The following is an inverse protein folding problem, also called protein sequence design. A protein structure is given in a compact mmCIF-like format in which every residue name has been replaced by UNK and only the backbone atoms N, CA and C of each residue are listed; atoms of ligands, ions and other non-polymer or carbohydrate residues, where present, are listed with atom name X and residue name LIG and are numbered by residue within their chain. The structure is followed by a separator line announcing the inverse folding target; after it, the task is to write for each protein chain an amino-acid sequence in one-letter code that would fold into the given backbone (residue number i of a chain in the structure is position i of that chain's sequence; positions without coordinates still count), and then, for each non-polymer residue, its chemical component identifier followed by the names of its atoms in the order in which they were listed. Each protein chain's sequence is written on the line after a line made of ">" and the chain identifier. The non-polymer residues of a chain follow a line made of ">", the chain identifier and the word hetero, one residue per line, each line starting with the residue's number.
data_IF_548763012109
#
_entry.id   IF_548763012109
#
_cell.length_a   1.000
_cell.length_b   1.000
_cell.length_c   1.000
_cell.angle_alpha   90.00
_cell.angle_beta   90.00
_cell.angle_gamma   90.00
#
_symmetry.space_group_name_H-M   'P 1'
#
loop_
_entity.id
_entity.type
_entity.pdbx_description
1 polymer ?
#
# COMPACT_ATOMS: atom_id res chain seq x y z
N UNK A 1 -12.15 -14.90 -3.60
CA UNK A 1 -13.01 -14.50 -2.84
C UNK A 1 -12.20 -12.59 -3.00
N UNK A 2 -12.91 -12.17 -3.70
CA UNK A 2 -12.64 -10.26 -3.83
C UNK A 2 -13.23 -9.42 -3.53
N UNK A 3 -13.17 -8.29 -3.33
CA UNK A 3 -13.37 -7.13 -2.58
C UNK A 3 -12.49 -5.98 -3.15
N UNK A 4 -13.74 -5.36 -4.07
CA UNK A 4 -12.33 -3.93 -5.16
C UNK A 4 -13.00 -2.85 -4.60
N UNK A 5 -12.11 -1.55 -4.48
CA UNK A 5 -12.11 -0.37 -4.64
C UNK A 5 -13.79 -0.32 -3.56
N UNK A 6 -13.51 -0.60 -2.30
CA UNK A 6 -14.59 -0.63 -1.21
C UNK A 6 -14.22 1.59 -0.73
N UNK A 7 -15.26 1.88 -0.76
CA UNK A 7 -15.51 3.30 -0.46
C UNK A 7 -16.85 3.47 0.26
N UNK A 8 -16.91 4.24 1.27
CA UNK A 8 -18.09 5.11 2.03
C UNK A 8 -18.16 6.21 1.05
N UNK A 9 -19.57 6.11 0.53
CA UNK A 9 -19.80 7.18 -0.17
C UNK A 9 -20.64 8.44 0.99
N UNK A 10 -20.24 9.38 0.93
CA UNK A 10 -21.00 10.80 2.15
C UNK A 10 -21.80 11.69 0.79
N UNK A 11 -22.92 11.46 1.06
CA UNK A 11 -23.31 12.72 0.22
C UNK A 11 -23.85 14.16 1.15
N UNK A 12 -22.75 14.59 1.00
CA UNK A 12 -22.07 16.06 1.85
C UNK A 12 -22.42 17.13 0.53
N UNK A 13 -22.92 18.32 0.85
CA UNK A 13 -22.91 19.63 -0.19
C UNK A 13 -21.66 19.93 0.31
N UNK A 14 -20.87 19.87 1.62
CA UNK A 14 -19.51 20.43 1.97
C UNK A 14 -18.30 20.06 1.07
N UNK A 15 -17.43 21.05 1.10
CA UNK A 15 -16.19 20.39 0.27
C UNK A 15 -15.49 19.45 1.60
N UNK A 16 -14.47 18.16 0.57
CA UNK A 16 -14.00 17.03 1.10
C UNK A 16 -13.38 17.37 2.15
N UNK A 17 -13.33 17.27 3.53
CA UNK A 17 -12.00 17.42 4.43
C UNK A 17 -11.32 15.94 4.28
N UNK A 18 -9.77 16.95 4.23
CA UNK A 18 -8.87 15.40 4.59
C UNK A 18 -8.97 14.65 5.47
N UNK A 19 -9.99 14.42 6.38
CA UNK A 19 -10.12 13.23 7.59
C UNK A 19 -11.82 12.61 6.64
N UNK A 20 -12.21 13.00 5.58
CA UNK A 20 -13.50 12.40 5.12
C UNK A 20 -13.22 10.81 4.36
N UNK A 21 -14.12 9.49 5.43
CA UNK A 21 -13.73 8.63 4.82
C UNK A 21 -14.03 8.53 3.29
N UNK A 22 -15.00 9.47 2.55
CA UNK A 22 -14.71 9.35 1.19
C UNK A 22 -13.64 9.18 0.46
N UNK A 23 -12.44 9.87 1.30
CA UNK A 23 -11.30 9.87 0.68
C UNK A 23 -10.30 8.43 0.46
N UNK A 24 -10.89 7.68 1.48
CA UNK A 24 -10.09 5.93 1.69
C UNK A 24 -10.88 5.14 0.50
N UNK A 25 -10.23 4.59 -0.23
CA UNK A 25 -10.67 3.24 -0.33
C UNK A 25 -10.15 1.95 -0.10
N UNK A 26 -10.85 0.95 -0.16
CA UNK A 26 -10.27 -0.30 0.58
C UNK A 26 -10.11 -1.48 -0.44
N UNK A 27 -9.62 -2.05 -0.74
CA UNK A 27 -9.45 -3.17 -1.42
C UNK A 27 -8.81 -4.72 -0.99
N UNK A 28 -9.47 -5.91 -1.01
CA UNK A 28 -8.81 -7.12 -0.34
C UNK A 28 -9.42 -8.19 -0.99
N UNK A 29 -8.45 -8.89 -1.44
CA UNK A 29 -8.39 -10.57 -2.10
C UNK A 29 -7.66 -11.38 -1.68
N UNK A 30 -8.27 -13.06 -1.51
CA UNK A 30 -7.93 -13.96 -0.65
C UNK A 30 -8.12 -14.85 -2.31
N UNK A 31 -7.37 -15.50 -2.71
CA UNK A 31 -7.37 -16.81 -3.54
C UNK A 31 -6.58 -17.86 -2.68
N UNK A 32 -6.90 -19.04 -2.85
CA UNK A 32 -7.13 -20.25 -2.35
C UNK A 32 -6.78 -21.55 -3.58
N UNK A 33 -5.66 -22.02 -3.45
CA UNK A 33 -5.93 -23.00 -4.76
C UNK A 33 -5.01 -24.63 -3.92
N UNK A 34 -5.48 -25.72 -4.20
CA UNK A 34 -5.54 -26.58 -3.63
C UNK A 34 -5.29 -27.86 -4.85
N UNK A 35 -4.31 -28.33 -5.11
CA UNK A 35 -4.28 -29.53 -6.65
C UNK A 35 -3.57 -30.79 -5.69
N UNK A 36 -4.31 -32.04 -5.88
CA UNK A 36 -3.28 -32.85 -6.19
C UNK A 36 -3.26 -34.10 -6.55
N UNK A 37 -2.24 -35.08 -6.93
CA UNK A 37 -2.08 -36.13 -8.35
C UNK A 37 -1.55 -37.09 -7.69
N UNK A 38 -0.98 -37.90 -9.22
CA UNK A 38 -0.72 -39.20 -8.68
C UNK A 38 0.82 -39.70 -7.95
N UNK A 39 1.56 -38.24 -8.59
CA UNK A 39 3.10 -38.29 -8.19
C UNK A 39 2.98 -36.93 -6.41
N UNK A 40 1.84 -36.53 -6.38
CA UNK A 40 1.47 -35.03 -5.60
C UNK A 40 0.84 -35.73 -4.40
N UNK A 41 1.07 -35.49 -3.33
CA UNK A 41 -0.27 -35.48 -2.06
C UNK A 41 -0.43 -34.14 -1.87
N UNK A 42 -0.26 -33.08 -2.00
CA UNK A 42 -0.97 -32.16 -2.26
C UNK A 42 -0.04 -30.84 -2.53
N UNK A 43 -0.70 -30.23 -3.02
CA UNK A 43 0.01 -28.85 -4.06
C UNK A 43 -0.86 -27.56 -3.35
N UNK A 44 -0.49 -26.88 -2.11
CA UNK A 44 -1.41 -25.45 -1.62
C UNK A 44 -0.53 -24.58 -2.05
N UNK A 45 -1.87 -23.44 -2.52
CA UNK A 45 -0.93 -22.13 -3.12
C UNK A 45 -1.98 -20.76 -2.16
N UNK A 46 -1.71 -19.78 -1.36
CA UNK A 46 -2.43 -19.43 -0.63
C UNK A 46 -1.65 -17.83 -0.94
N UNK A 47 -2.79 -16.77 -1.51
CA UNK A 47 -2.29 -15.51 -1.98
C UNK A 47 -3.28 -14.84 -0.79
N UNK A 48 -2.94 -13.39 -0.42
CA UNK A 48 -3.63 -12.58 0.30
C UNK A 48 -3.01 -11.14 -0.48
N UNK A 49 -4.03 -10.39 -0.56
CA UNK A 49 -3.78 -9.12 -0.82
C UNK A 49 -4.69 -7.79 0.05
N UNK A 50 -4.27 -6.98 -0.16
CA UNK A 50 -4.85 -5.99 1.08
C UNK A 50 -4.19 -4.56 0.84
N UNK A 51 -4.93 -4.01 0.18
CA UNK A 51 -4.31 -2.62 -0.20
C UNK A 51 -5.69 -1.05 0.41
N UNK A 52 -4.98 0.09 0.89
CA UNK A 52 -5.39 0.91 1.84
C UNK A 52 -5.08 2.14 0.80
N UNK A 53 -6.23 2.52 -0.44
CA UNK A 53 -5.69 4.19 -0.85
C UNK A 53 -6.58 4.96 -0.05
N UNK A 54 -5.28 6.35 -0.13
CA UNK A 54 -6.42 7.75 0.57
C UNK A 54 -5.95 8.18 -0.38
N UNK A 55 -6.66 9.19 -1.11
CA UNK A 55 -6.59 10.56 -2.14
C UNK A 55 -7.60 11.57 -1.88
N UNK A 56 -6.66 12.85 -1.58
CA UNK A 56 -7.26 14.26 -1.21
C UNK A 56 -6.98 15.01 -2.01
N UNK A 57 -7.88 16.17 -2.55
CA UNK A 57 -7.51 16.98 -3.15
C UNK A 57 -8.82 18.14 -3.03
N UNK A 58 -8.11 18.73 -2.32
CA UNK A 58 -8.73 20.26 -1.91
C UNK A 58 -9.28 21.00 -3.06
N UNK A 59 -10.28 22.03 -2.84
CA UNK A 59 -10.85 22.55 -3.51
C UNK A 59 -10.27 23.80 -3.03
N UNK A 60 -9.35 24.84 -4.09
CA UNK A 60 -8.92 26.18 -2.90
C UNK A 60 -8.82 27.19 -4.22
N UNK A 61 -9.19 28.34 -3.36
CA UNK A 61 -9.35 29.34 -3.76
C UNK A 61 -7.50 29.81 -3.86
N UNK A 62 -6.63 30.28 -5.11
CA UNK A 62 -5.69 31.23 -4.76
C UNK A 62 -5.95 32.67 -4.04
N UNK A 63 -4.99 32.34 -3.44
CA UNK A 63 -4.80 33.69 -2.53
C UNK A 63 -3.81 35.15 -3.32
N UNK A 64 -4.60 35.72 -4.16
CA UNK A 64 -3.88 36.79 -4.47
C UNK A 64 -3.66 38.17 -3.92
N UNK A 65 -2.60 37.95 -2.77
CA UNK A 65 -2.96 39.76 -1.56
C UNK A 65 -2.53 40.71 -2.36
N UNK A 66 -1.82 41.01 -3.32
CA UNK A 66 -1.54 41.85 -4.33
C UNK A 66 -2.46 42.59 -5.52
N UNK A 67 -3.29 42.01 -5.41
CA UNK A 67 -4.28 42.25 -6.96
C UNK A 67 -4.62 43.35 -7.40
N UNK A 68 -5.37 43.74 -5.91
CA UNK A 68 -5.99 45.41 -5.18
C UNK A 68 -4.80 46.49 -5.15
N UNK A 69 -3.61 45.95 -5.47
CA UNK A 69 -2.58 47.18 -5.25
C UNK A 69 -3.27 47.93 -6.78
N UNK A 70 -3.51 49.04 -6.41
CA UNK A 70 -3.37 50.42 -7.60
C UNK A 70 -2.10 51.34 -7.71
N UNK A 71 -1.77 50.57 -9.04
CA UNK A 71 -0.49 51.41 -9.54
C UNK A 71 -0.36 50.79 -11.06
N UNK A 72 0.25 51.57 -12.09
CA UNK A 72 0.80 51.33 -13.27
C UNK A 72 1.76 50.98 -13.46
N UNK A 73 3.13 50.87 -12.76
CA UNK A 73 4.34 50.50 -13.02
C UNK A 73 4.11 49.35 -13.14
N UNK A 74 5.42 48.94 -14.19
CA UNK A 74 5.69 47.45 -14.71
C UNK A 74 6.24 46.45 -13.37
N UNK A 75 7.20 47.02 -12.38
CA UNK A 75 7.24 46.87 -11.26
C UNK A 75 6.64 46.06 -10.38
N UNK A 76 5.07 46.43 -10.55
CA UNK A 76 3.99 46.18 -9.84
C UNK A 76 3.47 44.59 -10.63
N UNK A 77 3.64 44.66 -11.54
CA UNK A 77 2.88 43.73 -12.06
C UNK A 77 3.70 42.11 -12.01
N UNK A 78 4.87 41.92 -11.43
CA UNK A 78 5.27 40.63 -10.78
C UNK A 78 4.39 40.23 -9.70
N UNK A 79 4.25 41.41 -8.60
CA UNK A 79 4.16 41.02 -6.88
C UNK A 79 2.01 40.61 -7.21
N UNK A 80 1.92 41.51 -8.50
CA UNK A 80 -0.10 41.33 -8.50
C UNK A 80 -0.29 39.96 -9.52
N UNK A 81 0.63 39.39 -10.28
CA UNK A 81 0.99 38.04 -10.34
C UNK A 81 1.23 36.90 -9.95
N UNK A 82 1.22 37.08 -8.51
CA UNK A 82 2.17 36.32 -7.38
C UNK A 82 0.58 35.79 -6.98
N UNK A 83 -0.06 34.43 -7.34
CA UNK A 83 -0.72 34.13 -6.48
C UNK A 83 -0.30 32.88 -5.80
N UNK A 84 -0.95 32.86 -4.61
CA UNK A 84 -0.03 31.62 -3.68
C UNK A 84 -1.38 30.79 -3.04
N UNK A 85 -1.13 29.86 -3.40
CA UNK A 85 -1.67 28.08 -3.15
C UNK A 85 -1.66 27.74 -1.33
N UNK A 86 -2.03 28.08 -0.32
CA UNK A 86 -1.36 27.63 0.75
C UNK A 86 -2.20 25.71 1.17
N UNK A 87 -2.72 25.08 0.14
CA UNK A 87 -3.53 24.17 0.06
C UNK A 87 -2.32 23.10 -0.95
N UNK A 88 -1.73 21.49 -0.60
CA UNK A 88 -1.62 21.19 -1.94
C UNK A 88 -2.63 20.73 -3.09
N UNK A 89 -2.62 20.89 -4.25
CA UNK A 89 -3.53 20.25 -5.22
C UNK A 89 -3.67 18.82 -5.12
N UNK A 90 -3.24 17.94 -4.77
CA UNK A 90 -3.17 16.25 -4.22
C UNK A 90 -2.43 15.94 -3.38
N UNK A 91 -2.66 15.05 -2.84
CA UNK A 91 -2.22 13.99 -1.19
C UNK A 91 -2.48 12.94 -2.06
N UNK A 92 -1.81 11.78 -1.91
CA UNK A 92 -1.81 10.49 -1.90
C UNK A 92 -1.31 9.87 -0.88
N UNK A 93 -2.00 8.39 -0.93
CA UNK A 93 -0.81 7.84 -0.31
C UNK A 93 -1.66 6.22 -0.71
N UNK A 94 -1.03 5.56 -0.73
CA UNK A 94 -1.28 3.79 -1.24
C UNK A 94 -0.55 3.25 -0.20
N UNK A 95 -1.07 2.31 -0.08
CA UNK A 95 -0.75 0.82 1.07
C UNK A 95 -1.04 -0.44 0.66
N UNK A 96 -0.04 -1.31 0.22
CA UNK A 96 -0.45 -2.38 -0.06
C UNK A 96 0.09 -3.92 0.30
N UNK A 97 -0.37 -4.99 1.01
CA UNK A 97 0.06 -5.68 1.87
C UNK A 97 -0.18 -6.93 0.52
N UNK A 98 0.67 -7.95 0.17
CA UNK A 98 0.68 -9.16 -0.16
C UNK A 98 1.92 -10.33 -0.02
N UNK A 99 0.63 -11.51 0.80
CA UNK A 99 1.51 -12.39 1.13
C UNK A 99 1.04 -13.15 0.34
N UNK A 100 2.16 -14.56 -0.29
CA UNK A 100 1.70 -15.23 -0.70
C UNK A 100 2.64 -16.64 0.08
N UNK A 101 1.98 -17.81 -0.21
CA UNK A 101 2.04 -19.26 1.13
C UNK A 101 2.22 -20.33 -0.32
N UNK A 102 3.00 -20.91 -0.36
CA UNK A 102 3.52 -22.36 -1.01
C UNK A 102 3.19 -22.81 -0.36
N UNK A 103 2.98 -24.77 -0.33
CA UNK A 103 3.44 -25.83 0.50
C UNK A 103 2.79 -26.86 -0.94
N UNK A 104 4.15 -27.79 -0.49
CA UNK A 104 4.28 -28.76 -1.93
C UNK A 104 4.61 -30.27 -0.64
N UNK A 105 3.98 -31.11 -1.00
CA UNK A 105 3.91 -32.71 -0.38
C UNK A 105 3.57 -33.35 -1.34
N UNK A 106 4.97 -34.28 -1.94
CA UNK A 106 5.29 -34.99 -3.06
C UNK A 106 4.89 -36.54 -2.37
N UNK A 107 4.67 -37.50 -3.05
CA UNK A 107 4.83 -39.15 -2.79
C UNK A 107 6.36 -39.99 -2.83
N UNK A 108 6.98 -40.37 -1.93
CA UNK A 108 7.65 -41.15 -2.23
C UNK A 108 7.08 -42.20 -2.63
N UNK A 109 7.50 -42.40 -4.38
CA UNK A 109 7.26 -43.23 -5.36
C UNK A 109 8.43 -44.79 -5.04
N UNK A 110 9.60 -44.78 -4.45
CA UNK A 110 10.02 -45.74 -3.85
C UNK A 110 10.41 -46.66 -3.13
N UNK A 111 9.63 -45.97 -2.05
CA UNK A 111 9.28 -46.71 -1.02
C UNK A 111 7.93 -47.64 -0.76
N UNK A 112 8.28 -48.62 -0.48
CA UNK A 112 6.90 -50.15 -0.18
C UNK A 112 5.89 -49.29 0.59
N UNK A 113 6.38 -48.10 1.60
CA UNK A 113 5.63 -47.72 2.41
C UNK A 113 4.51 -46.36 1.59
N UNK A 114 3.48 -46.05 2.31
CA UNK A 114 2.76 -44.76 1.78
C UNK A 114 3.58 -43.38 2.67
N UNK A 115 5.28 -43.52 2.01
CA UNK A 115 5.65 -42.41 2.29
C UNK A 115 5.83 -41.17 1.80
N UNK A 116 6.09 -39.59 2.33
CA UNK A 116 5.81 -38.82 1.83
C UNK A 116 7.04 -37.84 1.94
N UNK A 117 7.82 -37.49 0.84
CA UNK A 117 9.10 -36.53 0.77
C UNK A 117 9.04 -35.43 2.21
N UNK A 118 9.90 -34.88 2.38
CA UNK A 118 10.06 -33.83 3.02
C UNK A 118 9.26 -32.63 2.47
N UNK A 119 8.38 -31.81 3.28
CA UNK A 119 7.41 -30.76 2.62
C UNK A 119 8.72 -29.61 2.49
N UNK A 120 8.30 -29.25 1.20
CA UNK A 120 8.38 -27.95 0.14
C UNK A 120 7.58 -26.70 0.69
N UNK A 121 8.16 -25.41 1.00
CA UNK A 121 7.21 -24.51 1.53
C UNK A 121 7.73 -22.82 1.37
N UNK A 122 7.52 -22.31 0.77
CA UNK A 122 8.12 -20.57 0.63
C UNK A 122 6.84 -19.85 1.08
N UNK A 123 7.41 -18.75 1.84
CA UNK A 123 6.69 -17.79 2.20
C UNK A 123 6.94 -16.71 1.58
N UNK A 124 6.33 -15.21 1.33
CA UNK A 124 6.84 -14.26 1.13
C UNK A 124 5.62 -12.89 1.69
N UNK A 125 5.94 -12.22 2.30
CA UNK A 125 5.02 -11.34 3.14
C UNK A 125 5.07 -9.93 2.69
N UNK A 126 4.93 -9.23 1.86
CA UNK A 126 5.81 -7.90 1.06
C UNK A 126 4.27 -6.62 1.35
N UNK A 127 4.78 -5.34 2.19
CA UNK A 127 4.64 -4.22 2.24
C UNK A 127 4.90 -3.16 1.60
N UNK A 128 4.32 -2.36 0.62
CA UNK A 128 4.50 -1.39 -0.31
C UNK A 128 3.66 -0.39 -0.15
N UNK A 129 4.74 0.61 -0.16
CA UNK A 129 3.80 2.09 0.43
C UNK A 129 4.10 3.00 -0.58
N UNK A 130 3.23 3.91 -0.81
CA UNK A 130 3.30 4.84 -1.98
C UNK A 130 2.50 6.55 -1.20
N UNK A 131 3.30 7.55 -1.55
CA UNK A 131 3.06 8.64 -0.69
C UNK A 131 3.84 9.92 -1.74
N UNK A 132 2.22 10.40 -1.95
CA UNK A 132 2.84 11.58 -2.81
C UNK A 132 2.18 13.04 -2.79
N UNK A 133 2.70 14.05 -2.83
CA UNK A 133 1.94 15.46 -2.90
C UNK A 133 2.29 16.27 -3.88
N UNK A 134 1.26 16.87 -4.57
CA UNK A 134 1.84 17.75 -5.70
C UNK A 134 1.01 19.00 -4.88
N UNK A 135 2.04 20.32 -5.11
CA UNK A 135 1.54 21.69 -4.44
C UNK A 135 2.19 22.31 -5.76
N UNK A 136 1.24 22.74 -6.23
CA UNK A 136 1.35 24.34 -7.05
C UNK A 136 1.46 25.65 -6.03
N UNK A 137 2.39 25.70 -5.69
CA UNK A 137 2.71 26.67 -4.18
C UNK A 137 2.18 28.16 -4.73
N UNK A 138 2.91 28.02 -6.34
CA UNK A 138 2.09 29.74 -6.98
C UNK A 138 1.98 29.41 -8.49
N UNK A 139 1.66 30.53 -9.14
CA UNK A 139 1.14 29.61 -11.04
C UNK A 139 2.18 29.74 -11.42
N UNK A 140 3.99 29.67 -11.07
CA UNK A 140 4.73 29.39 -11.69
C UNK A 140 5.89 28.18 -10.94
N UNK A 141 5.54 28.20 -9.73
CA UNK A 141 6.29 27.14 -9.01
C UNK A 141 5.35 25.77 -8.56
N UNK A 142 5.75 24.85 -8.84
CA UNK A 142 5.46 23.66 -8.94
C UNK A 142 6.06 22.62 -8.37
N UNK A 143 5.15 22.07 -7.43
CA UNK A 143 6.22 20.94 -6.53
C UNK A 143 5.61 19.86 -6.19
N UNK A 144 6.38 18.72 -6.71
CA UNK A 144 5.71 17.58 -6.80
C UNK A 144 7.26 16.53 -5.81
N UNK A 145 6.40 15.73 -4.68
CA UNK A 145 6.86 14.72 -3.62
C UNK A 145 6.55 13.62 -3.68
N UNK A 146 7.51 12.38 -4.09
CA UNK A 146 7.06 10.98 -3.97
C UNK A 146 8.14 9.86 -3.78
N UNK A 147 7.53 9.52 -2.82
CA UNK A 147 8.37 8.19 -1.76
C UNK A 147 7.62 7.13 -1.76
N UNK A 148 8.32 6.20 -2.68
CA UNK A 148 8.15 4.65 -2.45
C UNK A 148 8.67 3.92 -1.65
N UNK A 149 8.59 3.05 -1.01
CA UNK A 149 8.95 2.34 -0.16
C UNK A 149 8.41 0.32 -0.36
N UNK A 150 9.43 -0.25 -0.35
CA UNK A 150 9.05 -1.89 -0.14
C UNK A 150 9.35 -2.38 0.80
N UNK A 151 8.87 -3.31 1.70
CA UNK A 151 9.38 -3.75 3.02
C UNK A 151 8.59 -5.06 2.75
N UNK A 152 9.99 -6.11 3.48
CA UNK A 152 9.07 -7.49 3.71
C UNK A 152 8.89 -7.43 5.06
N UNK A 153 7.70 -8.22 5.71
CA UNK A 153 7.00 -8.39 7.12
C UNK A 153 8.21 -9.88 7.11
N UNK A 154 9.02 -9.63 7.92
CA UNK A 154 9.70 -11.10 8.79
C UNK A 154 8.31 -12.25 9.05
N UNK A 155 8.75 -13.42 8.70
CA UNK A 155 7.95 -14.54 9.10
C UNK A 155 8.91 -15.74 9.00
N UNK A 156 8.76 -16.42 10.62
CA UNK A 156 9.30 -17.79 10.74
C UNK A 156 9.53 -18.34 9.72
N UNK A 157 10.40 -19.21 9.24
CA UNK A 157 10.43 -19.83 8.05
C UNK A 157 10.49 -21.48 8.72
N UNK A 158 9.17 -21.80 9.23
CA UNK A 158 8.39 -23.00 9.27
C UNK A 158 7.28 -22.86 8.18
N UNK A 159 6.53 -24.10 8.31
CA UNK A 159 5.31 -24.63 7.74
C UNK A 159 4.46 -24.34 8.69
N UNK A 160 3.44 -23.03 8.24
CA UNK A 160 2.45 -22.17 9.09
C UNK A 160 0.92 -23.56 8.87
N UNK A 161 0.94 -24.10 9.65
CA UNK A 161 -0.34 -24.83 10.20
C UNK A 161 -1.42 -24.42 11.12
N UNK A 162 -2.10 -24.32 11.21
CA UNK A 162 -3.09 -23.79 12.88
C UNK A 162 -3.59 -25.41 13.54
N UNK A 163 -3.60 -26.26 13.08
CA UNK A 163 -4.22 -27.43 13.50
C UNK A 163 -3.27 -28.14 14.04
N UNK A 164 -2.27 -28.58 12.72
CA UNK A 164 -0.90 -29.45 13.04
C UNK A 164 -0.51 -28.97 13.66
N UNK A 165 0.14 -27.29 14.54
CA UNK A 165 1.45 -26.86 14.80
C UNK A 165 0.98 -25.17 15.80
N UNK A 166 -0.43 -25.24 16.57
CA UNK A 166 -0.58 -24.16 17.19
C UNK A 166 0.29 -23.38 17.78
N UNK A 167 1.59 -23.82 18.56
CA UNK A 167 2.46 -23.24 18.73
C UNK A 167 3.18 -22.18 17.79
N UNK A 168 3.40 -22.90 16.93
CA UNK A 168 3.92 -22.06 15.75
C UNK A 168 3.23 -21.16 14.88
N UNK A 169 2.01 -21.54 14.58
CA UNK A 169 1.37 -20.24 14.21
C UNK A 169 0.93 -19.21 15.45
N UNK A 170 1.19 -19.47 16.21
CA UNK A 170 1.30 -18.45 16.79
C UNK A 170 2.19 -17.75 17.08
N UNK A 171 3.48 -18.07 16.86
CA UNK A 171 4.94 -17.68 16.96
C UNK A 171 5.11 -16.17 15.53
N UNK A 172 3.93 -17.30 14.66
CA UNK A 172 4.43 -16.56 13.45
C UNK A 172 3.22 -15.26 13.16
N UNK A 173 2.23 -15.29 14.38
CA UNK A 173 1.47 -14.03 14.42
C UNK A 173 2.10 -13.23 15.13
N UNK A 174 2.87 -13.36 16.14
CA UNK A 174 3.81 -12.67 17.23
C UNK A 174 4.82 -11.91 16.23
N UNK A 175 5.10 -13.07 15.52
CA UNK A 175 6.81 -12.80 14.40
C UNK A 175 5.52 -11.16 13.84
N UNK A 176 4.34 -11.61 13.14
CA UNK A 176 4.07 -10.48 11.72
C UNK A 176 3.51 -9.58 12.39
N UNK A 177 3.10 -9.55 13.81
CA UNK A 177 2.46 -8.26 14.62
C UNK A 177 3.32 -7.20 15.03
N UNK A 178 4.86 -7.76 15.11
CA UNK A 178 5.46 -7.53 15.78
C UNK A 178 7.17 -6.84 14.37
N UNK A 179 6.84 -7.36 13.33
CA UNK A 179 7.17 -6.72 12.02
C UNK A 179 6.25 -5.66 11.45
N UNK A 180 4.98 -5.72 11.42
CA UNK A 180 3.80 -4.68 10.76
C UNK A 180 4.36 -3.53 12.00
N UNK A 181 4.31 -3.87 13.47
CA UNK A 181 4.70 -2.40 14.26
C UNK A 181 6.26 -1.66 14.09
N UNK A 182 6.85 -2.21 13.26
CA UNK A 182 8.60 -1.96 13.24
C UNK A 182 8.41 -1.28 11.48
N UNK A 183 7.07 -1.55 10.87
CA UNK A 183 7.29 -1.00 9.28
C UNK A 183 7.85 -1.75 8.42
N UNK A 184 8.12 -3.49 8.78
CA UNK A 184 8.66 -3.96 8.26
C UNK A 184 10.03 -3.67 8.09
N UNK A 185 10.72 -4.81 7.47
CA UNK A 185 12.43 -4.72 7.14
C UNK A 185 12.49 -3.89 5.45
N UNK A 186 12.38 -2.79 5.36
CA UNK A 186 12.83 -2.07 3.78
C UNK A 186 14.18 -2.47 3.16
N UNK A 187 12.97 -3.29 1.89
CA UNK A 187 14.28 -3.62 0.81
C UNK A 187 14.71 -2.55 0.15
N UNK A 188 13.92 -1.36 -0.70
CA UNK A 188 13.79 -0.72 -1.26
C UNK A 188 13.25 0.47 -0.65
N UNK A 189 13.96 1.90 -0.90
CA UNK A 189 13.29 3.01 -0.62
C UNK A 189 13.86 4.34 -1.46
N UNK A 190 12.88 4.58 -2.36
CA UNK A 190 12.87 5.85 -3.46
C UNK A 190 12.39 7.03 -2.99
N UNK A 191 12.71 8.31 -3.43
CA UNK A 191 12.20 9.62 -2.87
C UNK A 191 12.72 10.39 -4.10
N UNK A 192 11.60 10.91 -4.24
CA UNK A 192 11.67 12.03 -5.50
C UNK A 192 11.40 13.55 -5.25
N UNK A 193 11.68 14.46 -5.47
CA UNK A 193 11.72 15.91 -5.34
C UNK A 193 12.02 16.88 -6.41
N UNK A 194 10.97 17.07 -7.06
CA UNK A 194 10.78 18.06 -8.27
C UNK A 194 9.98 19.74 -8.13
N UNK A 195 11.06 20.63 -8.71
CA UNK A 195 10.39 21.50 -8.34
C UNK A 195 10.59 22.30 -9.69
N UNK A 196 9.52 22.83 -11.05
CA UNK A 196 9.67 23.51 -11.83
C UNK A 196 9.02 24.81 -12.04
#
# INVERSE_FOLDING_TARGET
>A
FSLSNVKVGIKTKRHPMPYDPANFSFSYSHSHRQTSGETTVYEKEDQWRGALNYSYSPVYKTFEPFKKLKGKSKWLNFPKALGLNYLPQTISFNSELTRSYYELQERDLESTENSSLPLTFNSQFLWNREFSIRWDLTKNLHMNFQSATHAEIEEPYTPINKDLYPDRYQAWKDSVKTSIRHWGTPLDYKQTFTAS
#
